data_IF_496600595198
#
_entry.id   IF_496600595198
#
_cell.length_a   1.000
_cell.length_b   1.000
_cell.length_c   1.000
_cell.angle_alpha   90.00
_cell.angle_beta   90.00
_cell.angle_gamma   90.00
#
_symmetry.space_group_name_H-M   'P 1'
#
loop_
_entity.id
_entity.type
_entity.pdbx_description
1 polymer ?
#
# COMPACT_ATOMS: atom_id res chain seq x y z
N UNK A 1 13.09 -4.86 25.07
CA UNK A 1 12.89 -3.95 23.99
C UNK A 1 14.23 -4.11 22.52
N UNK A 2 15.50 -4.99 23.48
CA UNK A 2 16.24 -5.70 22.25
C UNK A 2 15.65 -6.31 21.44
N UNK A 3 15.20 -7.47 21.98
CA UNK A 3 14.56 -8.50 20.72
C UNK A 3 13.43 -8.03 19.69
N UNK A 4 13.30 -7.18 19.91
CA UNK A 4 11.74 -6.43 19.10
C UNK A 4 13.16 -5.88 17.70
N UNK A 5 14.11 -5.03 18.16
CA UNK A 5 14.84 -4.59 17.03
C UNK A 5 15.34 -5.82 16.42
N UNK A 6 15.87 -6.91 16.94
CA UNK A 6 16.41 -7.98 16.02
C UNK A 6 15.38 -8.30 14.98
N UNK A 7 14.08 -7.98 15.00
CA UNK A 7 12.94 -7.86 13.54
C UNK A 7 12.69 -7.12 12.79
N UNK A 8 13.82 -6.05 12.71
CA UNK A 8 13.26 -4.95 12.14
C UNK A 8 14.39 -5.01 10.83
N UNK A 9 14.53 -4.71 9.88
CA UNK A 9 14.85 -5.20 8.67
C UNK A 9 16.72 -4.02 9.05
N UNK A 10 17.55 -5.07 8.46
CA UNK A 10 19.04 -4.96 9.36
C UNK A 10 19.59 -3.75 8.10
N UNK A 11 19.22 -3.09 7.19
CA UNK A 11 20.21 -2.53 6.14
C UNK A 11 19.67 -1.25 6.53
N UNK A 12 21.45 -0.19 6.11
CA UNK A 12 20.93 1.16 6.75
C UNK A 12 20.07 2.17 6.07
N UNK A 13 19.69 3.46 6.61
CA UNK A 13 19.03 4.24 6.50
C UNK A 13 17.00 3.57 6.90
N UNK A 14 16.27 4.54 6.43
CA UNK A 14 14.76 4.57 7.27
C UNK A 14 13.94 4.14 6.13
N UNK A 15 14.25 3.64 4.94
CA UNK A 15 13.18 3.07 3.51
C UNK A 15 13.15 1.60 4.28
N UNK A 16 13.79 1.05 4.40
CA UNK A 16 13.87 -0.53 4.84
C UNK A 16 12.83 -0.74 5.86
N UNK A 17 12.93 0.27 6.97
CA UNK A 17 12.35 -0.21 7.92
C UNK A 17 10.62 0.81 7.45
N UNK A 18 10.24 1.83 6.79
CA UNK A 18 9.13 2.42 6.44
C UNK A 18 8.53 1.14 5.85
N UNK A 19 9.51 0.71 4.49
CA UNK A 19 8.46 -0.19 3.82
C UNK A 19 8.11 -1.24 4.94
N UNK A 20 8.93 -2.05 6.16
CA UNK A 20 8.34 -2.90 7.01
C UNK A 20 7.23 -2.72 7.59
N UNK A 21 7.13 -1.55 8.20
CA UNK A 21 5.82 -0.73 8.89
C UNK A 21 4.91 -0.67 7.92
N UNK A 22 4.55 0.03 6.56
CA UNK A 22 3.49 -0.09 5.42
C UNK A 22 3.18 -1.44 5.35
N UNK A 23 4.02 -2.61 5.04
CA UNK A 23 3.57 -3.89 5.02
C UNK A 23 2.91 -4.28 6.00
N UNK A 24 3.09 -4.24 7.59
CA UNK A 24 2.77 -4.92 8.25
C UNK A 24 1.17 -3.67 8.51
N UNK A 25 0.90 -2.21 8.57
CA UNK A 25 -0.52 -2.05 8.53
C UNK A 25 -0.77 -1.99 6.81
N UNK A 26 -0.22 -2.82 5.95
CA UNK A 26 -1.19 -3.22 5.03
C UNK A 26 -1.57 -4.74 5.19
N UNK A 27 -1.32 -5.25 5.82
CA UNK A 27 -1.31 -6.86 6.13
C UNK A 27 -2.73 -6.76 7.29
N UNK A 28 -2.48 -5.74 8.13
CA UNK A 28 -4.04 -5.27 8.88
C UNK A 28 -4.91 -4.75 8.17
N UNK A 29 -5.07 -4.18 7.40
CA UNK A 29 -5.83 -3.53 6.32
C UNK A 29 -6.20 -4.57 5.53
N UNK A 30 -5.73 -5.43 5.08
CA UNK A 30 -6.54 -6.79 4.25
C UNK A 30 -7.05 -7.35 5.06
N UNK A 31 -6.80 -7.80 6.42
CA UNK A 31 -7.62 -8.39 7.31
C UNK A 31 -8.92 -7.74 8.08
N UNK A 32 -9.07 -6.32 7.94
CA UNK A 32 -10.19 -5.31 8.07
C UNK A 32 -11.07 -6.04 6.52
N UNK A 33 -10.39 -5.79 5.65
CA UNK A 33 -10.91 -6.05 4.19
C UNK A 33 -11.70 -7.11 3.97
N UNK A 34 -11.16 -8.59 4.72
CA UNK A 34 -12.02 -9.68 4.53
C UNK A 34 -13.18 -9.60 5.80
N UNK A 35 -12.65 -8.97 7.06
CA UNK A 35 -13.83 -9.25 7.93
C UNK A 35 -14.63 -8.38 7.99
N UNK A 36 -14.92 -7.21 6.98
CA UNK A 36 -16.08 -6.46 7.16
C UNK A 36 -16.09 -5.38 5.54
N UNK A 37 -17.08 -5.79 5.08
CA UNK A 37 -17.09 -4.97 3.80
C UNK A 37 -17.42 -3.36 3.53
N UNK A 38 -17.70 -2.94 4.83
CA UNK A 38 -17.99 -1.39 5.10
C UNK A 38 -16.61 -0.55 4.86
N UNK A 39 -15.32 -1.68 5.17
CA UNK A 39 -14.15 -1.35 4.51
C UNK A 39 -13.58 -0.44 3.70
N UNK A 40 -13.90 -1.32 2.66
CA UNK A 40 -13.79 -1.04 0.91
C UNK A 40 -15.02 0.11 0.65
N UNK A 41 -16.09 0.18 1.23
CA UNK A 41 -17.28 0.87 0.88
C UNK A 41 -16.66 2.44 1.39
N UNK A 42 -15.70 2.44 2.36
CA UNK A 42 -15.87 3.87 3.16
C UNK A 42 -14.64 4.36 2.75
N UNK A 43 -13.40 2.96 2.27
CA UNK A 43 -11.96 3.91 1.30
C UNK A 43 -12.71 4.41 -0.04
N UNK A 44 -13.90 3.86 -0.71
CA UNK A 44 -14.20 3.90 -1.56
C UNK A 44 -15.12 4.48 -1.76
N UNK A 45 -15.21 5.90 -1.34
CA UNK A 45 -16.60 6.41 -0.42
C UNK A 45 -17.86 7.38 -1.06
N UNK A 46 -17.20 7.13 -2.80
CA UNK A 46 -18.39 7.48 -3.29
C UNK A 46 -19.65 6.57 -3.61
N UNK A 47 -20.86 7.45 -3.67
CA UNK A 47 -22.31 6.25 -4.25
C UNK A 47 -22.82 6.34 -5.78
N UNK A 48 -23.31 5.45 -5.76
CA UNK A 48 -24.06 5.68 -7.18
C UNK A 48 -25.22 6.25 -7.48
N UNK A 49 -25.75 6.68 -8.62
CA UNK A 49 -26.82 7.44 -8.77
C UNK A 49 -28.03 7.08 -7.50
N UNK A 50 -28.36 5.82 -7.58
CA UNK A 50 -29.39 4.88 -6.36
C UNK A 50 -28.64 5.54 -4.50
N UNK A 51 -27.39 6.13 -4.60
CA UNK A 51 -27.09 6.00 -3.10
C UNK A 51 -26.50 4.56 -2.82
N UNK A 52 -25.99 4.06 -3.57
CA UNK A 52 -25.28 2.69 -2.71
C UNK A 52 -23.82 2.86 -2.89
N UNK A 53 -23.10 1.58 -2.28
CA UNK A 53 -22.10 1.71 -2.56
C UNK A 53 -21.59 0.98 -3.94
N UNK A 54 -20.20 1.55 -4.49
CA UNK A 54 -19.33 0.70 -5.48
C UNK A 54 -19.10 -0.43 -5.33
N UNK A 55 -18.72 -0.29 -3.56
CA UNK A 55 -18.21 -1.93 -2.90
C UNK A 55 -19.28 -2.66 -2.83
N UNK A 56 -19.11 -4.12 -2.88
CA UNK A 56 -20.05 -5.25 -2.56
C UNK A 56 -18.46 -5.93 -1.67
N UNK A 57 -19.58 -7.11 -0.79
CA UNK A 57 -18.64 -7.38 -0.17
C UNK A 57 -17.34 -8.65 -0.44
N UNK A 58 -17.90 -8.97 -2.05
CA UNK A 58 -16.41 -9.51 -2.80
C UNK A 58 -15.35 -8.75 -3.08
N UNK A 59 -16.19 -7.58 -3.26
CA UNK A 59 -15.13 -6.07 -3.79
C UNK A 59 -13.86 -5.88 -2.54
N UNK A 60 -14.83 -5.91 -1.70
CA UNK A 60 -13.89 -5.86 -0.42
C UNK A 60 -12.66 -6.65 -0.05
N UNK A 61 -13.10 -8.10 -0.18
CA UNK A 61 -12.34 -9.25 -0.09
C UNK A 61 -11.15 -9.23 -0.69
N UNK A 62 -11.44 -8.95 -2.68
CA UNK A 62 -10.50 -8.50 -3.66
C UNK A 62 -9.27 -7.38 -3.43
N UNK A 63 -10.03 -6.13 -3.14
CA UNK A 63 -9.01 -5.19 -2.43
C UNK A 63 -8.44 -6.11 -1.84
N UNK A 64 -8.91 -6.62 0.02
CA UNK A 64 -8.05 -7.06 0.59
C UNK A 64 -7.02 -8.25 0.44
N UNK A 65 -7.04 -8.91 -1.07
CA UNK A 65 -6.00 -9.89 -1.25
C UNK A 65 -5.02 -9.03 -1.90
N UNK A 66 -5.61 -8.07 -3.25
CA UNK A 66 -4.52 -7.43 -3.74
C UNK A 66 -3.73 -6.25 -2.83
N UNK A 67 -4.08 -5.88 -2.08
CA UNK A 67 -3.92 -4.69 -0.44
C UNK A 67 -2.42 -6.43 0.67
N UNK A 68 -2.53 -7.09 0.27
CA UNK A 68 -1.87 -8.89 1.36
C UNK A 68 -0.64 -8.91 0.13
N UNK A 69 -0.73 -9.34 -1.06
CA UNK A 69 0.08 -9.50 -2.01
C UNK A 69 1.21 -8.21 -1.94
N UNK A 70 0.82 -6.66 -2.14
CA UNK A 70 1.35 -5.71 -1.94
C UNK A 70 2.02 -5.52 -0.74
N UNK A 71 1.72 -6.07 0.58
CA UNK A 71 1.99 -6.20 1.99
C UNK A 71 3.59 -7.20 1.79
N UNK A 72 3.05 -8.21 1.17
CA UNK A 72 4.15 -9.15 0.98
C UNK A 72 5.69 -8.88 -0.17
N UNK A 73 5.00 -8.22 -0.94
CA UNK A 73 5.60 -7.54 -1.72
C UNK A 73 7.02 -6.72 -0.84
N UNK A 74 6.05 -5.58 -0.65
CA UNK A 74 7.21 -4.74 0.14
C UNK A 74 7.90 -5.02 1.44
N UNK A 75 7.31 -6.29 2.31
CA UNK A 75 7.98 -6.90 3.16
C UNK A 75 8.96 -7.76 3.03
N UNK A 76 9.16 -8.83 1.68
CA UNK A 76 10.39 -8.68 1.24
C UNK A 76 11.43 -8.49 0.70
N UNK A 77 10.95 -6.81 -0.24
CA UNK A 77 11.93 -5.81 -0.32
C UNK A 77 12.55 -5.33 0.91
N UNK A 78 11.59 -4.78 2.00
CA UNK A 78 12.30 -4.44 3.46
C UNK A 78 13.44 -4.83 3.70
N UNK A 79 13.57 -6.45 3.61
CA UNK A 79 15.11 -7.27 3.83
C UNK A 79 15.71 -7.43 2.45
N UNK A 80 15.42 -7.32 1.81
CA UNK A 80 16.36 -7.11 0.45
C UNK A 80 16.47 -5.75 -0.32
N UNK A 81 16.49 -4.91 0.26
CA UNK A 81 16.37 -3.56 -0.42
C UNK A 81 17.49 -3.32 -0.89
N UNK A 82 18.70 -3.84 -0.69
CA UNK A 82 19.98 -3.91 -1.76
C UNK A 82 19.88 -4.86 -3.12
N UNK A 83 19.05 -5.43 -3.34
CA UNK A 83 18.47 -6.16 -4.34
C UNK A 83 17.59 -5.48 -5.39
N UNK A 84 18.15 -5.16 -6.73
CA UNK A 84 17.62 -4.66 -7.62
C UNK A 84 16.00 -4.94 -7.99
N UNK A 85 15.61 -6.61 -8.34
CA UNK A 85 14.58 -6.80 -8.40
C UNK A 85 13.69 -6.81 -7.09
N UNK A 86 14.00 -7.21 -6.04
CA UNK A 86 13.22 -6.48 -4.92
C UNK A 86 12.52 -5.14 -4.74
N UNK A 87 13.70 -3.88 -4.96
CA UNK A 87 13.78 -2.74 -4.80
C UNK A 87 12.39 -1.98 -6.10
N UNK A 88 12.68 -2.74 -7.46
CA UNK A 88 11.94 -2.56 -8.35
C UNK A 88 10.64 -3.31 -7.99
N UNK A 89 10.51 -4.50 -7.51
CA UNK A 89 8.50 -4.98 -7.00
C UNK A 89 8.18 -4.07 -6.19
N UNK A 90 9.12 -3.71 -5.13
CA UNK A 90 7.95 -2.93 -4.25
C UNK A 90 7.68 -1.24 -4.44
N UNK A 91 8.75 -0.79 -5.77
CA UNK A 91 8.73 0.46 -6.23
C UNK A 91 7.05 0.44 -6.77
N UNK A 92 7.17 -0.40 -7.94
CA UNK A 92 6.11 -1.12 -8.81
C UNK A 92 4.75 -1.08 -7.54
N UNK A 93 4.81 -1.41 -6.65
CA UNK A 93 3.30 -2.02 -5.97
C UNK A 93 2.86 -1.00 -5.33
N UNK A 94 3.76 0.43 -5.45
CA UNK A 94 3.14 1.99 -4.93
C UNK A 94 2.48 2.32 -6.48
N UNK A 95 3.79 2.29 -7.39
CA UNK A 95 2.81 2.82 -9.24
C UNK A 95 1.41 2.25 -9.48
N UNK A 96 1.39 0.86 -9.02
CA UNK A 96 0.12 0.16 -8.98
C UNK A 96 -1.22 0.67 -8.21
N UNK A 97 -1.01 0.94 -7.22
CA UNK A 97 -1.64 1.80 -5.83
C UNK A 97 -2.20 2.66 -6.20
N UNK A 98 -1.25 3.63 -6.89
CA UNK A 98 -1.60 5.23 -7.10
C UNK A 98 -2.28 4.82 -8.62
N UNK A 99 -1.76 4.62 -9.37
CA UNK A 99 -2.55 4.09 -10.92
C UNK A 99 -4.20 4.07 -10.48
N UNK A 100 -4.10 2.93 -9.49
CA UNK A 100 -5.55 2.43 -8.97
C UNK A 100 -6.24 3.36 -8.65
N UNK A 101 -5.82 3.66 -7.48
CA UNK A 101 -6.56 5.20 -6.82
C UNK A 101 -6.87 6.50 -7.65
N UNK A 102 -5.66 6.89 -8.05
CA UNK A 102 -6.01 8.12 -9.41
C UNK A 102 -6.62 7.53 -10.27
N UNK A 103 -7.32 6.66 -10.75
CA UNK A 103 -8.22 6.38 -11.78
C UNK A 103 -9.72 6.59 -11.25
N UNK A 104 -9.92 5.55 -9.86
CA UNK A 104 -11.12 5.78 -9.36
C UNK A 104 -11.72 7.17 -9.05
N UNK A 105 -10.76 7.95 -8.12
CA UNK A 105 -11.24 9.35 -8.32
C UNK A 105 -11.25 10.06 -9.64
N UNK A 106 -10.51 10.08 -11.06
CA UNK A 106 -10.45 11.15 -11.66
C UNK A 106 -11.46 10.83 -12.42
N UNK A 107 -11.24 9.37 -13.15
CA UNK A 107 -11.89 8.10 -14.06
C UNK A 107 -12.67 7.74 -14.01
N UNK A 108 -13.38 6.73 -12.96
CA UNK A 108 -14.18 6.05 -12.50
C UNK A 108 -15.32 6.10 -11.80
N UNK A 109 -14.91 7.76 -10.97
CA UNK A 109 -15.68 8.09 -9.62
C UNK A 109 -16.33 7.28 -8.78
N UNK A 110 -15.66 6.45 -8.35
CA UNK A 110 -16.23 5.10 -7.47
C UNK A 110 -15.50 6.01 -6.16
N UNK A 111 -14.11 6.96 -6.00
CA UNK A 111 -13.86 7.81 -5.09
C UNK A 111 -13.79 9.17 -4.65
N UNK A 112 -13.77 9.80 -3.66
CA UNK A 112 -13.81 11.06 -3.69
C UNK A 112 -12.63 11.29 -2.48
N UNK A 113 -11.86 12.28 -2.92
CA UNK A 113 -10.47 12.84 -2.07
C UNK A 113 -11.12 13.18 -1.07
N UNK A 114 -12.08 12.54 0.24
CA UNK A 114 -12.11 12.86 1.45
C UNK A 114 -11.40 10.95 2.38
N UNK A 115 -11.80 11.66 3.19
CA UNK A 115 -12.08 10.61 4.44
C UNK A 115 -10.68 9.73 4.35
N UNK A 116 -11.23 8.02 3.99
CA UNK A 116 -9.99 7.03 4.42
C UNK A 116 -9.61 7.26 3.43
N UNK A 117 -9.85 7.47 2.09
CA UNK A 117 -9.13 7.62 0.63
C UNK A 117 -8.10 8.60 0.56
N UNK A 118 -7.54 9.38 1.18
CA UNK A 118 -6.70 10.48 1.12
C UNK A 118 -5.64 9.47 1.15
N UNK A 119 -5.21 8.94 2.76
CA UNK A 119 -4.50 8.28 3.53
C UNK A 119 -3.46 7.10 2.26
N UNK A 120 -4.34 6.54 1.94
CA UNK A 120 -3.45 5.41 0.77
C UNK A 120 -2.33 6.33 -0.63
N UNK A 121 -3.37 7.39 -0.78
CA UNK A 121 -2.63 8.50 -2.17
C UNK A 121 -1.42 8.99 -1.86
N UNK A 122 -1.37 9.56 -0.54
CA UNK A 122 -0.13 10.41 0.56
C UNK A 122 0.71 9.37 0.79
N UNK A 123 0.37 7.84 0.81
CA UNK A 123 1.45 6.95 1.51
C UNK A 123 2.28 6.31 0.12
N UNK A 124 1.02 5.88 -0.67
CA UNK A 124 1.98 5.52 -2.05
C UNK A 124 2.52 6.33 -3.25
N UNK A 125 2.16 7.75 -2.96
CA UNK A 125 2.83 8.82 -3.71
C UNK A 125 4.79 9.26 -2.97
N UNK A 126 4.24 9.46 -1.19
CA UNK A 126 5.88 9.76 -0.67
C UNK A 126 6.68 8.52 -0.83
N UNK A 127 5.70 7.59 -0.48
CA UNK A 127 6.98 6.39 -0.66
C UNK A 127 7.64 5.85 -2.30
N UNK A 128 6.60 6.08 -3.15
CA UNK A 128 7.18 5.76 -4.39
C UNK A 128 8.34 6.80 -4.83
N UNK A 129 8.15 7.95 -4.30
CA UNK A 129 9.45 9.38 -4.57
C UNK A 129 10.33 9.17 -3.81
N UNK A 130 10.02 8.45 -2.73
CA UNK A 130 11.40 7.73 -1.88
C UNK A 130 12.18 6.99 -2.31
N UNK A 131 11.50 6.29 -2.78
CA UNK A 131 12.17 4.80 -3.28
C UNK A 131 13.14 5.12 -4.92
N UNK A 132 11.91 6.15 -5.75
CA UNK A 132 12.73 6.75 -6.91
C UNK A 132 14.07 7.85 -6.44
N UNK A 133 14.02 8.44 -5.66
CA UNK A 133 14.85 9.27 -5.55
C UNK A 133 16.44 8.28 -4.69
N UNK A 134 16.04 7.74 -3.78
CA UNK A 134 17.00 6.97 -3.08
C UNK A 134 17.57 5.48 -3.96
N UNK A 135 17.11 5.07 -4.99
CA UNK A 135 17.57 4.10 -5.51
C UNK A 135 19.26 3.64 -5.78
N UNK A 136 19.34 4.99 -6.30
CA UNK A 136 21.13 4.37 -6.57
C UNK A 136 21.64 4.35 -4.92
N UNK A 137 21.65 4.80 -4.47
CA UNK A 137 22.26 4.98 -2.68
C UNK A 137 21.92 3.14 -2.49
N UNK A 138 20.98 2.87 -2.19
CA UNK A 138 20.70 1.50 -1.92
C UNK A 138 21.07 0.54 -2.67
N UNK A 139 21.10 0.41 -4.27
CA UNK A 139 21.32 -0.34 -4.83
C UNK A 139 23.09 -0.58 -5.07
N UNK A 140 24.14 0.76 -4.91
CA UNK A 140 25.44 0.38 -4.21
C UNK A 140 26.11 -0.04 -2.96
N UNK A 141 24.99 -0.43 -2.06
CA UNK A 141 25.41 -0.94 -1.09
C UNK A 141 25.94 -2.68 -1.01
#
# INVERSE_FOLDING_TARGET
MADLLSYLPPFEGLLPKWLFLVSVISTANSLQAYRSPSYAAQLYNAKTPSGQSHTNPLASRTFGTWTFLSSIVRGYAAYNITTPVAYDLAAWSFGIALMHFVGEWLGFGSAEFRGRFVAPLIVASSSLVWMLTQREGYLAL
#
